data_IF_523650712838
#
_entry.id   IF_523650712838
#
_cell.length_a   1.000
_cell.length_b   1.000
_cell.length_c   1.000
_cell.angle_alpha   90.00
_cell.angle_beta   90.00
_cell.angle_gamma   90.00
#
_symmetry.space_group_name_H-M   'P 1'
#
loop_
_entity.id
_entity.type
_entity.pdbx_description
1 polymer ?
#
# COMPACT_ATOMS: atom_id res chain seq x y z
N UNK A 1 17.14 -49.45 49.73
CA UNK A 1 16.55 -47.99 50.01
C UNK A 1 16.59 -46.84 48.94
N UNK A 2 15.83 -46.76 48.46
CA UNK A 2 16.24 -46.05 47.15
C UNK A 2 15.78 -44.52 47.43
N UNK A 3 16.17 -43.15 47.35
CA UNK A 3 15.91 -42.01 47.27
C UNK A 3 15.88 -41.52 45.88
N UNK A 4 14.53 -41.02 44.80
CA UNK A 4 14.02 -40.68 43.83
C UNK A 4 14.31 -39.40 44.02
N UNK A 5 15.15 -38.65 43.35
CA UNK A 5 15.53 -37.10 43.27
C UNK A 5 14.56 -36.64 41.64
N UNK A 6 13.45 -36.43 42.17
CA UNK A 6 12.48 -35.53 41.12
C UNK A 6 12.82 -34.05 40.53
N UNK A 7 13.60 -34.16 38.96
CA UNK A 7 13.91 -32.97 38.83
C UNK A 7 13.24 -32.26 38.07
N UNK A 8 11.94 -31.23 38.95
CA UNK A 8 11.04 -30.62 38.58
C UNK A 8 11.51 -29.26 37.69
N UNK A 9 11.11 -29.32 36.08
CA UNK A 9 11.76 -28.28 35.07
C UNK A 9 10.14 -27.46 34.89
N UNK A 10 10.73 -26.24 36.06
CA UNK A 10 9.43 -25.20 35.79
C UNK A 10 9.71 -24.64 33.99
N UNK A 11 8.54 -24.84 33.06
CA UNK A 11 9.14 -24.23 31.73
C UNK A 11 7.93 -23.44 31.98
N UNK A 12 8.29 -21.92 32.24
CA UNK A 12 7.69 -20.77 31.60
C UNK A 12 7.08 -20.08 30.44
N UNK A 13 6.15 -20.45 30.53
CA UNK A 13 5.88 -20.31 28.89
C UNK A 13 5.49 -18.78 28.51
N UNK A 14 6.61 -17.75 28.34
CA UNK A 14 6.12 -16.42 27.82
C UNK A 14 5.20 -16.18 26.35
N UNK A 15 3.53 -16.27 26.97
CA UNK A 15 3.26 -15.83 26.06
C UNK A 15 3.20 -14.14 25.07
N UNK A 16 4.48 -13.75 24.02
CA UNK A 16 4.28 -12.79 24.03
C UNK A 16 3.15 -12.22 22.90
N UNK A 17 1.95 -12.10 23.90
CA UNK A 17 1.26 -11.13 22.92
C UNK A 17 1.40 -9.79 22.30
N UNK A 18 2.11 -9.57 21.33
CA UNK A 18 2.18 -8.28 20.81
C UNK A 18 0.86 -7.67 19.97
N UNK A 19 0.43 -6.78 20.99
CA UNK A 19 -1.00 -5.99 20.12
C UNK A 19 0.09 -4.90 19.28
N UNK A 20 0.13 -5.21 17.82
CA UNK A 20 0.73 -4.36 16.68
C UNK A 20 0.20 -3.14 16.68
N UNK A 21 1.11 -2.08 16.65
CA UNK A 21 0.29 -0.77 16.33
C UNK A 21 -0.76 -0.40 15.06
N UNK A 22 -2.12 0.52 15.22
CA UNK A 22 -3.19 0.77 15.06
C UNK A 22 -2.56 1.29 13.59
N UNK A 23 -1.22 2.39 13.50
CA UNK A 23 -1.02 3.21 12.74
C UNK A 23 0.18 3.04 12.26
N UNK A 24 0.97 3.34 11.13
CA UNK A 24 2.51 2.92 10.79
C UNK A 24 2.34 4.86 10.44
N UNK A 25 3.81 4.76 9.69
CA UNK A 25 4.03 6.20 8.71
C UNK A 25 3.70 5.86 7.66
N UNK A 26 2.99 7.09 7.28
CA UNK A 26 2.77 7.38 5.89
C UNK A 26 3.37 6.56 4.51
N UNK A 27 2.86 5.49 3.96
CA UNK A 27 3.67 5.80 2.61
C UNK A 27 3.66 6.55 1.72
N UNK A 28 4.14 6.65 1.00
CA UNK A 28 4.51 7.34 -0.37
C UNK A 28 5.28 6.48 -1.69
N UNK A 29 4.78 6.20 -2.85
CA UNK A 29 5.52 5.63 -3.50
C UNK A 29 6.64 6.33 -4.62
N UNK A 30 7.69 6.13 -4.62
CA UNK A 30 8.17 6.42 -5.86
C UNK A 30 9.08 5.20 -6.52
N UNK A 31 8.28 5.09 -7.81
CA UNK A 31 8.90 3.62 -8.34
C UNK A 31 9.02 4.14 -9.59
N UNK A 32 10.41 3.71 -10.32
CA UNK A 32 11.27 3.40 -11.55
C UNK A 32 10.74 2.09 -12.13
N UNK A 33 10.45 2.00 -13.66
CA UNK A 33 9.81 0.65 -14.43
C UNK A 33 11.27 0.51 -15.20
N UNK A 34 11.54 -0.66 -15.59
CA UNK A 34 12.30 -1.35 -16.34
C UNK A 34 12.33 -0.78 -18.07
N UNK A 35 11.34 -0.03 -18.18
CA UNK A 35 11.63 0.09 -19.44
C UNK A 35 10.71 1.29 -19.46
N UNK A 36 10.59 2.35 -21.00
CA UNK A 36 9.81 3.02 -21.23
C UNK A 36 8.20 2.84 -21.83
N UNK A 37 7.21 3.61 -21.32
CA UNK A 37 5.88 3.26 -21.63
C UNK A 37 5.25 4.48 -22.29
N UNK A 38 4.26 4.44 -22.87
CA UNK A 38 3.58 5.92 -23.70
C UNK A 38 2.63 6.05 -22.71
N UNK A 39 2.19 7.71 -22.71
CA UNK A 39 1.62 7.89 -21.46
C UNK A 39 0.33 7.02 -21.29
N UNK A 40 -0.32 6.88 -22.44
CA UNK A 40 -1.34 6.04 -22.30
C UNK A 40 -1.34 4.57 -21.76
N UNK A 41 -0.22 3.89 -21.85
CA UNK A 41 0.10 2.93 -21.40
C UNK A 41 0.23 3.31 -19.70
N UNK A 42 1.25 4.08 -19.41
CA UNK A 42 0.92 4.38 -18.06
C UNK A 42 -0.12 4.68 -17.52
N UNK A 43 -1.10 5.40 -17.87
CA UNK A 43 -2.21 5.84 -17.66
C UNK A 43 -3.43 4.66 -17.31
N UNK A 44 -3.27 4.08 -18.45
CA UNK A 44 -3.94 2.56 -17.97
C UNK A 44 -4.15 1.77 -17.19
N UNK A 45 -2.36 1.48 -17.07
CA UNK A 45 -2.07 0.69 -15.82
C UNK A 45 -2.61 1.07 -14.71
N UNK A 46 -2.12 2.48 -14.48
CA UNK A 46 -3.22 3.26 -13.17
C UNK A 46 -4.49 3.00 -13.02
N UNK A 47 -5.21 3.55 -14.37
CA UNK A 47 -6.70 3.45 -14.09
C UNK A 47 -7.15 2.23 -13.79
N UNK A 48 -6.86 0.70 -14.79
CA UNK A 48 -7.21 -0.48 -14.10
C UNK A 48 -6.72 -1.13 -12.92
N UNK A 49 -5.19 -0.34 -12.06
CA UNK A 49 -5.08 -1.06 -11.03
C UNK A 49 -5.66 -0.63 -10.27
N UNK A 50 -5.99 1.28 -10.03
CA UNK A 50 -7.23 2.14 -9.40
C UNK A 50 -8.47 0.74 -9.24
N UNK A 51 -8.77 0.62 -10.52
CA UNK A 51 -10.55 -0.07 -10.47
C UNK A 51 -10.63 -1.28 -9.59
N UNK A 52 -9.29 -2.11 -10.07
CA UNK A 52 -9.13 -3.67 -9.15
C UNK A 52 -9.30 -3.16 -8.06
N UNK A 53 -8.62 -2.01 -7.34
CA UNK A 53 -8.58 -1.96 -6.03
C UNK A 53 -9.55 -0.67 -5.31
N UNK A 54 -10.47 -0.60 -6.00
CA UNK A 54 -11.50 0.60 -5.75
C UNK A 54 -11.30 1.53 -5.76
N UNK A 55 -10.02 1.89 -6.22
CA UNK A 55 -9.65 3.56 -6.32
C UNK A 55 -10.85 4.10 -7.45
N UNK A 56 -11.11 5.43 -7.83
CA UNK A 56 -12.32 5.79 -8.38
C UNK A 56 -10.55 6.85 -8.67
N UNK A 57 -9.96 6.67 -10.25
CA UNK A 57 -8.97 7.63 -10.90
C UNK A 57 -9.48 8.37 -11.88
N UNK A 58 -9.02 9.52 -11.55
CA UNK A 58 -9.73 10.83 -12.36
C UNK A 58 -8.24 11.93 -12.93
N UNK A 59 -8.18 12.03 -14.08
CA UNK A 59 -7.80 12.69 -14.79
C UNK A 59 -6.98 14.02 -13.87
N UNK A 60 -5.63 14.93 -13.60
CA UNK A 60 -5.34 16.02 -12.92
C UNK A 60 -4.50 17.00 -13.54
N UNK A 61 -4.14 16.72 -14.77
CA UNK A 61 -3.54 17.25 -15.99
C UNK A 61 -2.41 16.36 -16.80
N UNK A 62 -1.30 16.53 -17.47
CA UNK A 62 -0.70 16.28 -18.13
C UNK A 62 0.36 14.80 -17.01
N UNK A 63 0.87 14.05 -17.14
CA UNK A 63 1.21 13.00 -16.36
C UNK A 63 0.78 13.03 -15.06
N UNK A 64 -0.58 13.62 -14.82
CA UNK A 64 -1.47 13.66 -13.44
C UNK A 64 -2.73 12.86 -13.04
N UNK A 65 -2.78 12.25 -12.22
CA UNK A 65 -4.13 11.90 -11.64
C UNK A 65 -4.39 11.73 -10.72
N UNK A 66 -5.28 11.98 -9.88
CA UNK A 66 -6.06 12.03 -8.92
C UNK A 66 -6.70 10.82 -8.38
N UNK A 67 -6.74 10.45 -7.23
CA UNK A 67 -7.38 9.02 -6.51
C UNK A 67 -7.80 9.16 -5.88
N UNK A 68 -9.54 8.93 -5.49
CA UNK A 68 -10.05 8.59 -4.07
C UNK A 68 -10.46 6.73 -3.96
N UNK A 69 -10.64 6.68 -2.85
CA UNK A 69 -11.17 5.55 -1.91
C UNK A 69 -12.01 5.86 -1.02
N UNK A 70 -13.01 5.22 -0.75
CA UNK A 70 -14.24 4.86 0.47
C UNK A 70 -14.07 3.75 0.67
N UNK A 71 -13.98 3.29 1.71
CA UNK A 71 -14.68 1.53 2.21
C UNK A 71 -14.60 1.87 3.65
N UNK A 72 -15.84 1.28 3.53
CA UNK A 72 -16.37 1.19 5.25
C UNK A 72 -16.23 2.54 6.18
N UNK A 73 -16.16 3.39 5.71
CA UNK A 73 -16.71 4.79 6.43
C UNK A 73 -15.40 5.45 6.34
N UNK A 74 -14.07 4.66 5.69
CA UNK A 74 -12.78 5.67 5.70
C UNK A 74 -12.31 5.96 4.21
N UNK A 75 -12.00 7.34 4.22
CA UNK A 75 -11.46 7.81 2.93
C UNK A 75 -10.58 7.75 3.02
N UNK A 76 -9.35 7.95 1.42
CA UNK A 76 -8.55 7.94 1.36
C UNK A 76 -8.51 8.99 -0.18
N UNK A 77 -7.77 10.34 -0.43
CA UNK A 77 -7.29 10.82 -1.71
C UNK A 77 -6.07 10.88 -1.54
N UNK A 78 -5.57 10.18 -3.09
CA UNK A 78 -4.22 10.47 -3.36
C UNK A 78 -3.76 11.14 -4.84
N UNK A 79 -2.76 11.60 -4.81
CA UNK A 79 -1.91 12.28 -6.31
C UNK A 79 -1.02 10.95 -7.06
N UNK A 80 -1.72 10.48 -8.16
CA UNK A 80 -0.16 9.93 -8.48
C UNK A 80 0.22 10.44 -9.96
N UNK A 81 0.91 11.21 -9.96
CA UNK A 81 1.91 11.47 -10.81
C UNK A 81 3.15 10.63 -11.77
N UNK A 82 3.40 10.72 -13.33
CA UNK A 82 3.77 9.51 -13.69
C UNK A 82 4.49 10.74 -15.05
N UNK A 83 5.47 9.50 -15.89
CA UNK A 83 6.65 9.67 -16.79
C UNK A 83 6.34 8.31 -17.48
N UNK A 84 7.06 8.25 -18.31
CA UNK A 84 7.70 7.49 -19.40
C UNK A 84 7.90 6.17 -18.88
N UNK A 85 8.26 6.46 -17.68
CA UNK A 85 9.58 5.23 -17.02
C UNK A 85 9.22 5.78 -15.36
N UNK A 86 8.46 6.09 -15.03
CA UNK A 86 8.07 6.47 -13.72
C UNK A 86 7.14 6.56 -13.01
N UNK A 87 6.54 6.28 -11.87
CA UNK A 87 5.38 7.16 -11.10
C UNK A 87 5.37 7.32 -9.47
N UNK A 88 4.81 7.92 -9.18
CA UNK A 88 4.73 8.04 -7.93
C UNK A 88 3.22 8.41 -7.24
N UNK A 89 3.35 7.70 -6.06
CA UNK A 89 1.67 7.86 -5.39
C UNK A 89 1.87 8.56 -3.93
N UNK A 90 1.28 9.58 -3.82
CA UNK A 90 1.49 10.51 -2.94
C UNK A 90 0.09 10.77 -1.85
N UNK A 91 0.31 10.70 -0.70
CA UNK A 91 -0.89 10.95 -0.08
C UNK A 91 -1.16 12.41 -0.22
N UNK A 92 -2.54 12.67 -0.28
CA UNK A 92 -3.30 13.85 0.12
C UNK A 92 -3.96 14.31 1.12
N UNK A 93 -5.25 13.57 0.89
CA UNK A 93 -5.94 13.49 2.31
C UNK A 93 -6.91 12.11 2.79
N UNK A 94 -7.34 12.11 3.84
CA UNK A 94 -8.28 11.27 4.49
C UNK A 94 -8.78 11.73 5.61
N UNK A 95 -10.00 10.82 5.92
CA UNK A 95 -11.17 10.38 6.74
C UNK A 95 -11.59 9.28 7.29
N UNK A 96 -11.19 8.81 8.94
CA UNK A 96 -11.15 8.14 10.07
C UNK A 96 -9.99 7.28 9.96
N UNK A 97 -8.89 7.79 9.13
CA UNK A 97 -8.07 7.10 9.07
C UNK A 97 -6.46 7.31 10.29
N UNK A 98 -7.12 8.21 11.15
CA UNK A 98 -6.46 8.89 12.29
C UNK A 98 -4.93 9.12 11.78
N UNK A 99 -4.95 10.10 10.69
CA UNK A 99 -3.73 10.50 9.99
C UNK A 99 -2.93 11.82 10.70
N UNK A 100 -2.00 12.40 11.22
CA UNK A 100 -1.58 12.87 12.08
C UNK A 100 0.08 12.65 12.50
N UNK A 101 0.83 13.53 12.73
CA UNK A 101 2.19 13.86 12.70
C UNK A 101 2.77 12.78 12.05
N UNK A 102 3.12 12.55 10.43
CA UNK A 102 3.53 11.64 9.41
C UNK A 102 2.88 10.01 9.84
N UNK A 103 1.69 9.92 10.81
CA UNK A 103 1.44 8.14 10.80
C UNK A 103 -0.50 8.30 10.67
N UNK A 104 -0.32 7.18 10.03
CA UNK A 104 -1.57 6.87 9.58
C UNK A 104 -1.85 5.19 9.94
N UNK A 105 -3.45 5.21 9.90
CA UNK A 105 -3.76 3.65 9.79
C UNK A 105 -3.37 2.52 8.93
N UNK A 106 -2.55 1.71 9.39
CA UNK A 106 -1.96 0.21 8.26
C UNK A 106 -2.80 0.01 7.33
N UNK A 107 -4.32 0.00 7.11
CA UNK A 107 -5.03 0.18 6.00
C UNK A 107 -4.53 0.79 4.87
N UNK A 108 -4.53 2.13 5.30
CA UNK A 108 -3.81 3.05 4.17
C UNK A 108 -2.28 2.29 3.35
N UNK A 109 -1.55 1.76 4.13
CA UNK A 109 -0.49 2.26 3.48
C UNK A 109 -0.62 0.36 2.65
N UNK A 110 -1.71 -0.94 3.23
CA UNK A 110 -1.79 -1.70 2.22
C UNK A 110 -2.53 -1.56 0.83
N UNK A 111 -3.46 -0.68 0.79
CA UNK A 111 -4.03 0.02 -0.13
C UNK A 111 -3.12 0.73 -1.22
N UNK A 112 -2.11 1.52 -0.88
CA UNK A 112 -1.24 1.94 -1.32
C UNK A 112 -0.56 1.03 -2.00
N UNK A 113 -0.19 0.06 -1.46
CA UNK A 113 0.94 -1.14 -2.02
C UNK A 113 -0.17 -2.01 -2.98
N UNK A 114 -1.19 -2.26 -2.44
CA UNK A 114 -2.06 -3.12 -3.52
C UNK A 114 -1.78 -2.18 -4.92
N UNK A 115 -2.35 -0.92 -5.08
CA UNK A 115 -2.36 0.11 -6.39
C UNK A 115 -1.12 -0.26 -6.61
N UNK A 116 -0.20 0.02 -6.18
CA UNK A 116 1.60 0.02 -6.53
C UNK A 116 2.03 -1.39 -7.35
N UNK A 117 1.28 -2.14 -6.85
CA UNK A 117 1.71 -3.90 -7.42
C UNK A 117 0.77 -3.63 -8.45
N UNK A 118 -0.60 -3.58 -8.43
CA UNK A 118 -1.37 -3.61 -9.67
C UNK A 118 -0.92 -3.23 -11.06
N UNK A 119 -0.57 -1.90 -10.16
CA UNK A 119 0.36 -1.17 -11.86
C UNK A 119 1.75 -2.37 -12.25
N UNK A 120 2.31 -2.08 -11.45
CA UNK A 120 3.48 -3.03 -11.96
C UNK A 120 3.11 -4.28 -12.72
N UNK A 121 2.36 -5.17 -12.25
CA UNK A 121 1.78 -6.07 -12.49
C UNK A 121 1.01 -6.01 -14.07
N UNK A 122 0.06 -5.02 -14.45
CA UNK A 122 -0.11 -4.40 -15.69
C UNK A 122 0.79 -3.99 -16.38
N UNK A 123 2.17 -3.18 -15.89
CA UNK A 123 3.03 -2.60 -17.07
C UNK A 123 3.92 -3.58 -17.48
N UNK A 124 4.25 -5.05 -16.49
CA UNK A 124 4.52 -6.08 -17.02
C UNK A 124 4.06 -6.75 -18.18
N UNK A 125 2.50 -7.00 -17.54
CA UNK A 125 1.32 -7.62 -18.81
C UNK A 125 1.71 -6.76 -20.44
N UNK A 126 1.90 -5.56 -20.53
CA UNK A 126 2.11 -4.74 -21.54
C UNK A 126 3.19 -5.35 -22.08
N UNK A 127 4.50 -5.12 -20.93
CA UNK A 127 5.47 -5.74 -21.51
C UNK A 127 6.01 -6.75 -22.47
N UNK A 128 4.65 -7.59 -22.46
CA UNK A 128 5.19 -8.98 -22.95
C UNK A 128 4.29 -9.39 -23.88
N UNK A 129 3.52 -8.19 -24.53
CA UNK A 129 2.82 -8.09 -25.53
C UNK A 129 4.12 -8.06 -26.85
#
# INVERSE_FOLDING_TARGET
MNKKIGFALLVSAVLLTGCAPRTAPIQNVSQTVGQSYSDDQMKQAIIQSGAANHWVMTPAGPGAMNGHLAERGHTADIRVNYTANSYQIQYVSSQNLKAGSGQIHRNYNRWIQNLSQGIQTRLAVEAAK
#
